data_IF_562127459808
#
_entry.id   IF_562127459808
#
_cell.length_a   1.000
_cell.length_b   1.000
_cell.length_c   1.000
_cell.angle_alpha   90.00
_cell.angle_beta   90.00
_cell.angle_gamma   90.00
#
_symmetry.space_group_name_H-M   'P 1'
#
loop_
_entity.id
_entity.type
_entity.pdbx_description
1 polymer ?
#
# COMPACT_ATOMS: atom_id res chain seq x y z
N UNK A 1 -1.79 -56.14 -38.82
CA UNK A 1 -2.43 -55.22 -39.16
C UNK A 1 -2.44 -54.11 -38.21
N UNK A 2 -1.16 -53.43 -37.99
CA UNK A 2 -0.71 -52.40 -36.70
C UNK A 2 -2.07 -51.70 -36.52
N UNK A 3 -2.92 -51.14 -35.71
CA UNK A 3 -3.78 -50.32 -34.67
C UNK A 3 -2.97 -49.51 -34.15
N UNK A 4 -2.03 -48.10 -34.91
CA UNK A 4 -1.79 -47.50 -33.77
C UNK A 4 -2.78 -46.48 -33.59
N UNK A 5 -3.38 -46.56 -32.41
CA UNK A 5 -3.81 -45.33 -31.08
C UNK A 5 -2.78 -44.48 -31.12
N UNK A 6 -3.31 -43.35 -31.70
CA UNK A 6 -2.85 -42.18 -31.58
C UNK A 6 -3.23 -41.65 -30.60
N UNK A 7 -2.75 -41.28 -28.87
CA UNK A 7 -3.43 -41.06 -27.85
C UNK A 7 -3.05 -39.61 -27.88
N UNK A 8 -3.98 -38.47 -28.14
CA UNK A 8 -4.23 -37.29 -28.58
C UNK A 8 -3.92 -36.54 -27.21
N UNK A 9 -2.65 -36.45 -26.37
CA UNK A 9 -2.58 -35.30 -25.15
C UNK A 9 -3.19 -34.74 -24.94
N UNK A 10 -4.29 -34.19 -25.00
CA UNK A 10 -4.39 -32.84 -24.51
C UNK A 10 -4.62 -31.72 -23.18
N UNK A 11 -3.23 -31.01 -23.63
CA UNK A 11 -2.97 -30.16 -22.92
C UNK A 11 -3.77 -28.80 -22.58
N UNK A 12 -4.44 -29.40 -21.63
CA UNK A 12 -5.66 -27.95 -20.76
C UNK A 12 -4.71 -26.98 -20.79
N UNK A 13 -4.01 -26.16 -21.28
CA UNK A 13 -3.26 -24.91 -20.31
C UNK A 13 -4.20 -24.10 -19.70
N UNK A 14 -4.53 -24.23 -18.15
CA UNK A 14 -5.06 -23.15 -17.35
C UNK A 14 -4.78 -22.00 -17.35
N UNK A 15 -5.21 -20.92 -18.16
CA UNK A 15 -4.76 -19.35 -17.88
C UNK A 15 -5.32 -19.14 -16.60
N UNK A 16 -4.22 -19.15 -15.32
CA UNK A 16 -4.39 -17.69 -14.50
C UNK A 16 -4.46 -16.99 -14.98
N UNK A 17 -5.68 -15.89 -14.59
CA UNK A 17 -5.42 -14.69 -14.81
C UNK A 17 -4.94 -13.93 -13.91
N UNK A 18 -3.62 -13.07 -14.41
CA UNK A 18 -2.49 -12.26 -13.74
C UNK A 18 -2.93 -10.96 -13.35
N UNK A 19 -3.54 -11.38 -12.33
CA UNK A 19 -4.27 -9.96 -11.80
C UNK A 19 -3.10 -9.45 -11.08
N UNK A 20 -3.24 -7.92 -12.45
CA UNK A 20 -1.94 -7.10 -12.26
C UNK A 20 -2.27 -6.04 -11.29
N UNK A 21 -1.16 -6.33 -10.31
CA UNK A 21 -1.52 -5.05 -9.30
C UNK A 21 -0.35 -4.14 -9.53
N UNK A 22 -1.10 -2.88 -9.01
CA UNK A 22 -0.93 -1.49 -9.29
C UNK A 22 0.30 -0.89 -8.18
N UNK A 23 1.67 -0.65 -8.93
CA UNK A 23 2.44 -0.59 -7.66
C UNK A 23 2.46 1.08 -7.80
N UNK A 24 2.40 0.68 -6.09
CA UNK A 24 2.16 2.25 -5.45
C UNK A 24 3.80 3.17 -5.25
N UNK A 25 4.44 2.36 -4.57
CA UNK A 25 5.94 2.98 -4.25
C UNK A 25 6.76 1.76 -3.39
N UNK A 26 7.67 2.40 -3.07
CA UNK A 26 9.11 1.41 -2.45
C UNK A 26 9.31 1.94 -1.23
N UNK A 27 9.53 0.87 -0.45
CA UNK A 27 9.84 0.59 1.32
C UNK A 27 11.34 1.35 1.46
N UNK A 28 11.60 2.57 1.64
CA UNK A 28 12.73 3.45 2.22
C UNK A 28 13.78 3.11 2.86
N UNK A 29 12.58 3.16 4.55
CA UNK A 29 13.17 2.81 5.52
C UNK A 29 12.47 2.01 6.37
N UNK A 30 13.18 1.00 6.98
CA UNK A 30 12.34 -0.08 7.62
C UNK A 30 13.33 -0.41 8.86
N UNK A 31 12.62 -0.36 10.08
CA UNK A 31 13.34 -0.91 11.36
C UNK A 31 12.29 -1.25 12.10
N UNK A 32 12.57 -2.35 13.47
CA UNK A 32 12.27 -3.17 14.01
C UNK A 32 11.39 -4.37 13.13
N UNK A 33 9.66 -4.28 13.73
CA UNK A 33 9.04 -5.51 12.95
C UNK A 33 8.28 -4.58 12.43
N UNK A 34 8.14 -4.26 10.95
CA UNK A 34 7.51 -4.20 9.68
C UNK A 34 7.44 -5.35 8.67
N UNK A 35 5.94 -5.15 8.63
CA UNK A 35 5.91 -5.69 7.60
C UNK A 35 5.16 -5.58 6.34
N UNK A 36 4.82 -6.30 5.09
CA UNK A 36 3.90 -5.98 4.16
C UNK A 36 2.81 -7.24 4.54
N UNK A 37 1.33 -6.64 4.88
CA UNK A 37 0.16 -8.01 4.37
C UNK A 37 -0.43 -7.75 3.15
N UNK A 38 -0.17 -8.97 2.16
CA UNK A 38 -0.87 -9.17 1.00
C UNK A 38 -2.06 -9.78 0.73
N UNK A 39 -3.28 -9.90 0.38
CA UNK A 39 -4.41 -10.57 0.67
C UNK A 39 -3.75 -11.77 2.42
N UNK A 40 -3.31 -12.58 2.02
CA UNK A 40 -3.24 -13.96 2.81
C UNK A 40 -1.91 -14.30 3.26
N UNK A 41 -0.91 -12.96 2.35
CA UNK A 41 0.56 -13.54 2.84
C UNK A 41 0.98 -12.57 3.51
N UNK A 42 2.22 -12.46 4.16
CA UNK A 42 2.69 -11.87 5.33
C UNK A 42 4.08 -11.66 4.91
N UNK A 43 4.37 -10.26 4.34
CA UNK A 43 6.04 -10.71 3.97
C UNK A 43 7.24 -9.53 4.58
N UNK A 44 8.62 -9.77 4.86
CA UNK A 44 8.89 -8.47 5.69
C UNK A 44 8.80 -7.34 4.62
N UNK A 45 8.97 -6.44 5.56
CA UNK A 45 8.92 -4.99 4.80
C UNK A 45 10.55 -4.42 4.93
N UNK A 46 11.14 -4.73 4.03
CA UNK A 46 12.39 -4.78 3.51
C UNK A 46 12.98 -3.64 3.54
N UNK A 47 13.66 -2.80 3.15
CA UNK A 47 14.16 -2.02 1.96
C UNK A 47 14.53 -2.53 1.00
N UNK A 48 13.89 -1.71 0.01
CA UNK A 48 13.50 -1.82 -1.80
C UNK A 48 12.53 -2.88 -1.82
N UNK A 49 11.85 -3.29 -0.78
CA UNK A 49 10.27 -3.97 -1.16
C UNK A 49 9.21 -3.22 -2.02
N UNK A 50 9.05 -3.61 -2.86
CA UNK A 50 7.87 -3.17 -3.61
C UNK A 50 6.27 -3.28 -3.00
N UNK A 51 5.47 -1.95 -3.00
CA UNK A 51 4.63 -1.50 -2.00
C UNK A 51 2.97 -1.46 -3.19
N UNK A 52 2.20 -2.27 -3.28
CA UNK A 52 1.10 -2.31 -4.31
C UNK A 52 -0.20 -1.95 -3.92
N UNK A 53 -0.98 -1.73 -4.61
CA UNK A 53 -2.33 -1.17 -4.06
C UNK A 53 -3.30 -2.57 -3.25
N UNK A 54 -4.21 -2.28 -2.08
CA UNK A 54 -4.38 -2.91 -1.36
C UNK A 54 -3.30 -4.10 -0.50
N UNK A 55 -2.02 -3.02 -0.13
CA UNK A 55 -0.95 -4.09 0.85
C UNK A 55 -1.56 -2.80 1.97
N UNK A 56 -1.19 -3.81 3.17
CA UNK A 56 -1.71 -3.04 4.48
C UNK A 56 -0.05 -2.96 5.03
N UNK A 57 0.81 -1.77 5.29
CA UNK A 57 1.74 -2.17 6.36
C UNK A 57 1.70 -2.14 7.64
N UNK A 58 2.44 -2.64 8.23
CA UNK A 58 1.91 -3.22 9.59
C UNK A 58 3.12 -2.82 10.47
N UNK A 59 3.16 -2.21 11.73
CA UNK A 59 4.73 -1.94 12.33
C UNK A 59 4.06 -2.87 13.57
N UNK A 60 5.62 -3.41 14.73
CA UNK A 60 5.10 -3.77 15.74
C UNK A 60 5.58 -2.78 16.63
N UNK A 61 5.76 -2.95 17.80
CA UNK A 61 5.93 -1.84 18.86
C UNK A 61 7.16 -1.03 19.15
N UNK A 62 8.11 -2.06 18.33
CA UNK A 62 9.37 -1.44 18.34
C UNK A 62 9.54 -1.15 16.40
N UNK A 63 8.65 -0.56 15.55
CA UNK A 63 8.43 -0.74 14.38
C UNK A 63 8.52 0.67 13.57
N UNK A 64 9.54 0.58 12.70
CA UNK A 64 9.06 1.99 11.91
C UNK A 64 9.32 1.95 10.24
N UNK A 65 7.87 2.10 9.26
CA UNK A 65 8.66 1.84 8.01
C UNK A 65 8.47 3.43 7.20
N UNK A 66 9.15 3.76 6.22
CA UNK A 66 8.91 4.75 5.30
C UNK A 66 8.59 4.07 3.85
N UNK A 67 7.62 4.52 3.66
CA UNK A 67 7.41 4.32 1.81
C UNK A 67 7.43 6.03 1.26
N UNK A 68 7.85 5.48 0.51
CA UNK A 68 8.10 6.54 -1.15
C UNK A 68 7.23 6.07 -2.07
N UNK A 69 6.29 6.72 -2.26
CA UNK A 69 5.45 6.59 -3.40
C UNK A 69 5.75 6.92 -4.98
N UNK A 70 5.17 6.89 -5.71
CA UNK A 70 5.82 7.19 -7.10
C UNK A 70 5.72 8.38 -7.85
N UNK A 71 4.54 9.46 -7.10
CA UNK A 71 4.41 10.78 -7.02
C UNK A 71 5.24 11.44 -6.30
N UNK A 72 6.17 10.85 -5.24
CA UNK A 72 7.05 11.35 -4.50
C UNK A 72 6.36 11.59 -2.71
N UNK A 73 5.41 11.22 -2.49
CA UNK A 73 4.75 11.39 -1.43
C UNK A 73 5.43 10.28 -0.32
N UNK A 74 5.48 10.62 1.01
CA UNK A 74 6.60 10.25 1.52
C UNK A 74 5.73 9.56 2.54
N UNK A 75 5.27 8.60 3.16
CA UNK A 75 4.30 8.06 4.33
C UNK A 75 5.78 7.56 5.21
N UNK A 76 5.60 8.00 6.67
CA UNK A 76 6.31 7.29 7.55
C UNK A 76 5.72 6.70 8.61
N UNK A 77 5.05 5.28 8.91
CA UNK A 77 4.43 4.99 9.89
C UNK A 77 5.28 4.32 11.16
N UNK A 78 5.06 4.98 12.11
CA UNK A 78 5.70 4.58 13.51
C UNK A 78 5.35 3.27 14.19
N UNK A 79 5.85 3.11 15.40
CA UNK A 79 4.91 2.22 15.85
C UNK A 79 4.02 1.63 16.47
N UNK A 80 3.27 0.40 16.36
CA UNK A 80 2.30 0.10 16.65
C UNK A 80 1.18 0.64 15.28
N UNK A 81 1.91 0.97 13.97
CA UNK A 81 0.59 0.98 13.36
C UNK A 81 0.21 0.27 11.98
N UNK A 82 -0.98 0.52 11.24
CA UNK A 82 -1.36 -0.13 10.67
C UNK A 82 -1.96 1.12 9.65
N UNK A 83 -1.10 1.13 8.34
CA UNK A 83 -1.45 1.60 7.08
C UNK A 83 -2.37 0.76 6.05
N UNK A 84 -3.38 1.19 5.86
CA UNK A 84 -3.76 0.39 3.96
C UNK A 84 -4.06 1.40 3.01
N UNK A 85 -3.54 0.83 1.78
CA UNK A 85 -3.15 1.58 1.12
C UNK A 85 -4.20 1.50 -0.06
N UNK A 86 -5.35 1.79 -0.11
CA UNK A 86 -6.79 1.80 -0.90
C UNK A 86 -6.80 1.89 -2.26
N UNK A 87 -6.04 2.77 -2.17
CA UNK A 87 -6.33 3.11 -4.28
C UNK A 87 -4.65 4.31 -4.47
N UNK A 88 -3.99 3.63 -5.78
CA UNK A 88 -3.13 4.82 -5.98
C UNK A 88 -3.26 5.12 -7.22
N UNK A 89 -3.16 6.24 -7.78
CA UNK A 89 -3.06 6.38 -9.53
C UNK A 89 -1.78 7.35 -10.09
N UNK A 90 -1.21 7.50 -10.42
CA UNK A 90 -0.26 8.52 -10.92
C UNK A 90 -0.17 8.63 -12.08
N UNK A 91 -0.14 9.63 -13.25
CA UNK A 91 0.33 9.85 -14.30
C UNK A 91 1.20 11.17 -14.00
N UNK A 92 2.78 10.07 -15.18
CA UNK A 92 4.18 10.76 -14.84
C UNK A 92 3.68 12.57 -15.49
N UNK A 93 3.17 12.71 -16.42
CA UNK A 93 3.50 13.39 -17.34
C UNK A 93 2.55 14.79 -17.19
N UNK A 94 1.33 14.43 -16.49
CA UNK A 94 0.28 15.46 -15.63
C UNK A 94 0.32 15.49 -14.59
N UNK A 95 0.84 14.71 -13.95
CA UNK A 95 0.90 14.59 -12.46
C UNK A 95 -0.11 14.08 -11.37
N UNK A 96 -1.53 14.32 -12.43
CA UNK A 96 -2.80 14.15 -12.24
C UNK A 96 -2.65 12.51 -11.77
N UNK A 97 -3.59 12.39 -10.54
CA UNK A 97 -3.52 11.07 -9.68
C UNK A 97 -4.17 11.70 -8.93
N UNK A 98 -4.48 10.13 -7.80
CA UNK A 98 -5.29 9.70 -6.44
C UNK A 98 -4.63 8.77 -5.60
N UNK A 99 -4.36 9.44 -4.26
CA UNK A 99 -3.89 8.15 -3.15
C UNK A 99 -5.21 8.21 -1.93
N UNK A 100 -6.12 6.64 -1.73
CA UNK A 100 -6.14 6.81 -0.79
C UNK A 100 -5.81 5.71 0.43
N UNK A 101 -5.71 6.40 1.40
CA UNK A 101 -5.25 5.47 2.23
C UNK A 101 -5.83 5.25 3.66
N UNK A 102 -6.05 4.70 4.31
CA UNK A 102 -6.74 4.50 5.70
C UNK A 102 -5.08 3.95 6.74
N UNK A 103 -5.55 5.24 7.93
CA UNK A 103 -4.51 4.96 9.28
C UNK A 103 -6.08 3.89 10.07
N UNK A 104 -5.75 3.03 10.75
CA UNK A 104 -7.01 2.47 11.38
C UNK A 104 -5.88 2.30 13.10
N UNK A 105 -4.76 2.34 13.08
CA UNK A 105 -4.37 2.43 14.17
C UNK A 105 -2.83 2.63 14.23
N UNK A 106 -2.38 3.45 15.13
CA UNK A 106 -0.92 4.32 15.36
C UNK A 106 -0.67 5.49 14.87
N UNK A 107 0.60 5.78 14.58
CA UNK A 107 0.88 6.78 13.57
C UNK A 107 1.50 7.60 12.51
N UNK A 108 1.22 8.05 11.30
CA UNK A 108 1.81 8.74 10.49
C UNK A 108 2.22 9.65 9.70
N UNK A 109 3.25 9.91 9.77
CA UNK A 109 3.78 10.99 9.27
C UNK A 109 3.70 11.11 7.44
N UNK A 110 2.92 12.09 7.03
CA UNK A 110 2.62 12.73 5.51
C UNK A 110 3.65 14.02 5.12
N UNK A 111 4.35 13.56 3.76
CA UNK A 111 5.04 14.67 2.99
C UNK A 111 4.49 14.33 1.58
N UNK A 112 3.39 15.14 1.29
CA UNK A 112 2.34 15.51 -0.20
C UNK A 112 3.56 15.36 -1.01
N UNK A 113 3.26 14.46 -2.17
CA UNK A 113 4.31 14.88 -3.27
C UNK A 113 3.45 15.45 -4.66
N UNK A 114 3.66 14.86 -5.90
CA UNK A 114 3.52 15.67 -6.15
C UNK A 114 1.12 15.79 -6.99
N UNK A 115 0.64 15.28 -6.82
CA UNK A 115 -0.53 14.60 -6.88
C UNK A 115 -1.18 15.44 -6.00
N UNK A 116 -1.12 15.67 -4.96
CA UNK A 116 -1.56 16.90 -3.99
C UNK A 116 -1.32 18.45 -4.67
N UNK A 117 -0.44 18.41 -5.38
CA UNK A 117 -0.40 19.83 -6.18
C UNK A 117 -0.97 19.82 -7.75
N UNK A 118 -1.19 18.83 -8.20
CA UNK A 118 -1.86 18.41 -9.43
C UNK A 118 -3.21 18.75 -9.21
N UNK A 119 -4.00 17.36 -8.28
CA UNK A 119 -5.64 17.17 -7.94
C UNK A 119 -5.61 17.70 -6.59
N UNK A 120 -5.97 18.69 -6.85
CA UNK A 120 -6.81 19.22 -5.77
C UNK A 120 -7.62 18.39 -4.63
N UNK A 121 -8.05 17.31 -5.09
CA UNK A 121 -9.07 16.21 -4.27
C UNK A 121 -8.69 15.30 -4.20
N UNK A 122 -7.57 14.62 -4.88
CA UNK A 122 -6.39 13.55 -5.14
C UNK A 122 -6.28 13.11 -3.72
N UNK A 123 -5.66 13.87 -2.72
CA UNK A 123 -5.32 13.05 -1.72
C UNK A 123 -6.02 12.76 -0.64
N UNK A 124 -6.56 11.36 0.17
CA UNK A 124 -6.82 11.13 0.91
C UNK A 124 -6.87 10.35 2.25
N UNK A 125 -6.62 10.97 3.11
CA UNK A 125 -6.36 10.10 4.70
C UNK A 125 -7.81 9.64 5.41
N UNK A 126 -7.75 8.59 5.31
CA UNK A 126 -8.78 7.84 6.50
C UNK A 126 -8.78 7.13 7.46
N UNK A 127 -9.35 7.73 9.03
CA UNK A 127 -9.23 6.94 10.16
C UNK A 127 -10.79 6.41 10.30
N UNK A 128 -10.57 5.90 11.50
CA UNK A 128 -11.77 5.57 12.04
C UNK A 128 -12.94 6.26 12.18
N UNK A 129 -13.14 7.40 12.40
CA UNK A 129 -13.44 8.87 12.66
C UNK A 129 -13.56 9.82 11.85
N UNK A 130 -12.74 9.56 10.89
CA UNK A 130 -12.43 10.98 10.06
C UNK A 130 -11.89 11.26 8.42
N UNK A 131 -11.69 11.39 7.44
CA UNK A 131 -11.41 11.57 6.54
C UNK A 131 -11.06 13.09 6.08
N UNK A 132 -9.61 13.32 6.08
CA UNK A 132 -8.49 14.02 5.76
C UNK A 132 -8.56 14.65 4.26
N UNK A 133 -8.97 15.56 3.54
CA UNK A 133 -8.88 16.03 2.16
C UNK A 133 -7.20 16.68 2.44
N UNK A 134 -6.39 16.35 1.48
CA UNK A 134 -4.86 17.07 1.59
C UNK A 134 -4.57 17.92 0.55
N UNK A 135 -3.81 19.53 0.35
CA UNK A 135 -3.60 19.75 -0.32
C UNK A 135 -2.46 20.82 0.41
N UNK A 136 -1.32 19.41 -0.28
CA UNK A 136 0.08 19.91 -0.41
C UNK A 136 0.93 20.66 0.95
N UNK A 137 0.94 19.03 1.76
CA UNK A 137 1.48 19.87 3.52
C UNK A 137 2.12 18.72 3.51
N UNK A 138 2.95 18.72 5.33
CA UNK A 138 3.95 18.20 5.81
C UNK A 138 2.08 17.91 7.12
N UNK A 139 2.23 16.69 7.36
CA UNK A 139 1.24 16.53 8.78
C UNK A 139 1.57 15.43 9.39
N UNK A 140 1.18 14.93 10.17
CA UNK A 140 1.32 13.60 11.13
C UNK A 140 -0.21 13.06 11.56
N UNK A 141 -0.83 12.16 11.36
CA UNK A 141 -2.09 11.59 11.97
C UNK A 141 -1.86 10.73 12.85
N UNK A 142 -2.74 10.69 14.40
CA UNK A 142 -1.96 9.80 15.25
C UNK A 142 -3.78 9.17 15.29
N UNK A 143 -3.89 7.81 15.66
CA UNK A 143 -5.11 7.28 15.97
C UNK A 143 -4.72 6.36 17.42
N UNK A 144 -5.25 7.08 18.20
CA UNK A 144 -5.28 5.83 19.48
C UNK A 144 -5.99 5.10 19.54
N UNK A 145 -5.27 3.86 20.10
CA UNK A 145 -5.76 2.35 19.94
C UNK A 145 -7.05 2.51 20.76
N UNK A 146 -8.19 1.43 20.15
CA UNK A 146 -9.83 1.52 20.83
C UNK A 146 -9.41 1.19 22.30
N UNK A 147 -9.97 2.03 23.18
CA UNK A 147 -10.24 2.15 24.39
C UNK A 147 -11.18 0.77 24.77
N UNK A 148 -10.66 -0.19 25.38
CA UNK A 148 -11.43 -1.46 25.58
C UNK A 148 -12.35 -0.88 27.04
N UNK A 149 -13.68 -0.63 27.02
CA UNK A 149 -14.43 -0.48 27.93
C UNK A 149 -14.47 -1.90 28.85
N UNK A 150 -13.77 -1.41 30.01
CA UNK A 150 -13.53 -3.06 31.26
C UNK A 150 -15.47 -3.02 31.99
#
# INVERSE_FOLDING_TARGET
MSRKLLLASLLISIAFPAFSQTEAGTIKISRGDARIVRGADTLPAAVGSTVFVNDSLVTGSDGAVGLTLRDNTRLTAGPDTTLDLNTFSFDTTTHVGEVDASVTRGSLSVISGKIAKASPNGVKFNTPTVTLGVRGTEFIIEVDAPVEEQ
#
